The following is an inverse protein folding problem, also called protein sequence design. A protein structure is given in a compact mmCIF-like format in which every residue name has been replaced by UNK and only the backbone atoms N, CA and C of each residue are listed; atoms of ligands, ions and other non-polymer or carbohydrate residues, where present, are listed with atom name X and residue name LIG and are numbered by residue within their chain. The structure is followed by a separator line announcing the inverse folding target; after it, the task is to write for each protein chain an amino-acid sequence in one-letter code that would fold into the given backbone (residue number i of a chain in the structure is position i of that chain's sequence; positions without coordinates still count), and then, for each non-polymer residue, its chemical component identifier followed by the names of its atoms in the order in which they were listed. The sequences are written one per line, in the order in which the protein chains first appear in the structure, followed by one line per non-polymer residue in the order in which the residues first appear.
data_IF_888253916076
#
_entry.id   IF_888253916076
#
_cell.length_a   1.000
_cell.length_b   1.000
_cell.length_c   1.000
_cell.angle_alpha   90.00
_cell.angle_beta   90.00
_cell.angle_gamma   90.00
#
_symmetry.space_group_name_H-M   'P 1'
#
loop_
_entity.id
_entity.type
_entity.pdbx_description
1 polymer ?
#
# COMPACT_ATOMS: atom_id res chain seq x y z
N UNK A 1 10.36 -8.20 7.88
CA UNK A 1 10.41 -7.27 7.14
C UNK A 1 10.78 -6.07 7.91
N UNK A 2 12.47 -5.28 8.12
CA UNK A 2 12.48 -4.17 8.87
C UNK A 2 12.69 -3.07 7.63
N UNK A 3 11.68 -2.73 7.69
CA UNK A 3 11.61 -1.20 6.69
C UNK A 3 12.36 0.09 7.29
N UNK A 4 13.73 0.17 7.29
CA UNK A 4 14.51 1.59 7.19
C UNK A 4 13.22 2.37 6.46
N UNK A 5 13.29 3.66 7.00
CA UNK A 5 12.93 4.64 6.22
C UNK A 5 12.84 4.92 5.02
N UNK A 6 12.22 4.52 4.23
CA UNK A 6 12.43 4.82 3.13
C UNK A 6 12.58 3.43 2.23
N UNK A 7 12.46 2.35 2.75
CA UNK A 7 12.78 0.95 2.48
C UNK A 7 11.37 0.19 1.96
N UNK A 8 10.89 0.54 1.01
CA UNK A 8 9.67 -0.73 0.37
C UNK A 8 9.78 -1.78 0.22
N UNK A 9 9.17 -2.51 0.91
CA UNK A 9 9.06 -3.68 1.75
C UNK A 9 7.94 -4.36 1.01
N UNK A 10 8.44 -4.80 -0.43
CA UNK A 10 7.55 -5.53 -1.46
C UNK A 10 5.90 -4.99 -1.50
N UNK A 11 5.18 -5.39 -2.65
CA UNK A 11 5.00 -6.76 -3.12
C UNK A 11 5.62 -6.77 -4.85
N UNK A 12 5.71 -7.62 -4.74
CA UNK A 12 5.97 -8.58 -6.46
C UNK A 12 6.60 -7.71 -7.29
N UNK A 13 8.16 -7.04 -7.67
CA UNK A 13 9.03 -6.60 -8.03
C UNK A 13 8.66 -5.05 -8.68
N UNK A 14 9.43 -4.55 -8.39
CA UNK A 14 9.02 -2.78 -8.58
C UNK A 14 8.37 -2.57 -9.36
N UNK A 15 8.48 -3.19 -10.61
CA UNK A 15 7.96 -3.11 -11.71
C UNK A 15 6.13 -3.13 -11.84
N UNK A 16 5.58 -4.25 -11.02
CA UNK A 16 4.31 -4.81 -10.73
C UNK A 16 3.61 -3.35 -10.23
N UNK A 17 4.29 -2.78 -9.28
CA UNK A 17 3.83 -1.30 -8.67
C UNK A 17 3.83 -0.45 -9.48
N UNK A 18 4.29 -0.03 -10.47
CA UNK A 18 4.29 0.94 -11.56
C UNK A 18 3.58 0.36 -12.27
N UNK A 19 3.12 -0.94 -12.68
CA UNK A 19 2.56 -1.32 -13.55
C UNK A 19 0.75 -1.07 -13.05
N UNK A 20 0.51 -1.63 -11.16
CA UNK A 20 -0.58 -1.03 -10.99
C UNK A 20 -0.59 0.68 -10.79
N UNK A 21 0.41 1.11 -10.71
CA UNK A 21 0.29 3.33 -10.73
C UNK A 21 0.09 3.32 -9.24
N UNK A 22 0.61 2.44 -8.52
CA UNK A 22 0.43 2.76 -6.77
C UNK A 22 1.60 2.75 -6.26
N UNK A 23 1.40 3.45 -4.91
CA UNK A 23 2.99 3.32 -4.27
C UNK A 23 2.24 2.56 -2.61
N UNK A 24 3.28 2.58 -1.81
CA UNK A 24 3.38 2.04 -0.16
C UNK A 24 4.30 2.95 0.67
N UNK A 25 3.63 3.99 1.09
CA UNK A 25 3.83 4.59 1.84
C UNK A 25 3.72 4.56 3.27
N UNK A 26 5.28 4.46 3.52
CA UNK A 26 5.56 3.81 5.48
C UNK A 26 4.71 4.83 6.09
N UNK A 27 3.50 4.59 7.02
CA UNK A 27 3.14 5.68 7.60
C UNK A 27 3.36 5.12 9.33
N UNK A 28 4.40 4.21 9.56
CA UNK A 28 4.85 4.03 11.24
C UNK A 28 4.51 2.70 11.72
N UNK A 29 4.89 2.63 12.98
CA UNK A 29 3.93 1.52 13.53
C UNK A 29 2.67 1.25 14.22
N UNK A 30 1.81 0.46 14.24
CA UNK A 30 0.87 0.55 14.86
C UNK A 30 0.55 -1.19 15.73
N UNK A 31 0.28 -1.18 16.90
CA UNK A 31 -0.24 -2.19 18.15
C UNK A 31 -1.68 -2.82 17.84
N UNK A 32 -1.78 -4.17 17.45
CA UNK A 32 -3.25 -4.12 16.99
C UNK A 32 -3.08 -5.14 17.57
N UNK A 33 -4.10 -5.64 18.83
CA UNK A 33 -4.00 -7.14 19.28
C UNK A 33 -2.91 -7.19 20.05
N UNK A 34 -2.22 -6.50 20.60
CA UNK A 34 -0.51 -7.28 21.27
C UNK A 34 0.41 -7.58 20.01
N UNK A 35 -0.18 -7.58 19.04
CA UNK A 35 1.23 -7.63 17.70
C UNK A 35 1.72 -6.77 17.20
N UNK A 36 3.17 -6.06 16.55
CA UNK A 36 2.92 -5.10 16.05
C UNK A 36 3.07 -4.92 14.55
N UNK A 37 2.47 -4.16 13.86
CA UNK A 37 2.71 -3.62 12.44
C UNK A 37 3.22 -2.80 12.10
N UNK A 38 3.78 -2.49 10.76
CA UNK A 38 4.16 -1.60 9.75
C UNK A 38 2.96 -1.31 8.85
N UNK A 39 2.56 -0.53 9.42
CA UNK A 39 1.66 0.53 8.97
C UNK A 39 2.08 1.19 7.20
N UNK A 40 1.27 0.87 6.54
CA UNK A 40 1.43 1.71 5.03
C UNK A 40 0.31 2.20 4.69
N UNK A 41 0.16 3.18 3.90
CA UNK A 41 -0.66 4.12 3.35
C UNK A 41 -0.61 3.83 1.82
N UNK A 42 -1.83 3.34 1.21
CA UNK A 42 -1.56 2.83 -0.24
C UNK A 42 -1.95 4.38 -1.22
N UNK A 43 -1.07 4.71 -2.31
CA UNK A 43 -1.11 6.13 -2.55
C UNK A 43 -1.26 6.04 -4.39
N UNK A 44 -1.62 6.62 -5.01
CA UNK A 44 -1.59 6.89 -6.29
C UNK A 44 -0.50 7.26 -6.93
N UNK A 45 0.36 6.83 -7.97
CA UNK A 45 1.29 7.08 -8.45
C UNK A 45 1.68 9.07 -8.79
N UNK A 46 3.03 9.40 -8.61
CA UNK A 46 2.82 10.70 -9.63
C UNK A 46 3.21 10.65 -11.24
N UNK A 47 2.64 11.09 -12.24
CA UNK A 47 3.03 11.10 -13.62
C UNK A 47 1.99 9.58 -14.32
N UNK A 48 2.24 9.29 -15.40
CA UNK A 48 2.32 8.19 -16.21
C UNK A 48 1.28 7.16 -15.57
N UNK A 49 -0.02 6.74 -15.21
CA UNK A 49 -0.15 5.63 -14.24
C UNK A 49 -1.51 4.89 -15.27
N UNK A 50 -2.13 3.72 -15.06
CA UNK A 50 -3.38 3.15 -15.67
C UNK A 50 -4.75 4.09 -15.58
N UNK A 51 -5.52 4.17 -16.65
CA UNK A 51 -6.89 5.64 -16.74
C UNK A 51 -7.37 5.21 -14.75
N UNK A 52 -7.86 4.04 -14.52
CA UNK A 52 -8.79 4.12 -13.49
C UNK A 52 -8.27 4.67 -12.14
N UNK A 53 -6.82 3.98 -12.12
CA UNK A 53 -5.75 5.13 -10.79
C UNK A 53 -6.07 6.80 -11.09
N UNK A 54 -5.63 7.03 -12.23
CA UNK A 54 -5.61 8.53 -12.67
C UNK A 54 -7.05 9.02 -12.56
N UNK A 55 -7.90 8.36 -12.71
CA UNK A 55 -9.29 8.94 -12.38
C UNK A 55 -9.79 8.78 -10.90
N UNK A 56 -9.12 7.82 -10.28
CA UNK A 56 -9.37 7.87 -9.02
C UNK A 56 -8.54 9.22 -8.49
N UNK A 57 -7.25 9.01 -8.97
CA UNK A 57 -6.51 10.68 -8.30
C UNK A 57 -6.65 11.73 -8.37
N UNK A 58 -7.76 11.86 -9.36
CA UNK A 58 -8.64 13.23 -9.97
C UNK A 58 -9.66 13.55 -9.01
N UNK A 59 -10.67 12.40 -8.33
CA UNK A 59 -11.13 12.27 -7.65
C UNK A 59 -11.29 12.50 -6.17
N UNK A 60 -9.81 11.92 -5.67
CA UNK A 60 -10.03 12.03 -4.61
C UNK A 60 -8.73 13.02 -3.50
N UNK A 61 -8.33 13.99 -4.46
CA UNK A 61 -7.07 14.81 -4.00
C UNK A 61 -5.81 14.33 -4.80
N UNK A 62 -5.55 13.84 -5.45
CA UNK A 62 -4.52 14.29 -6.01
C UNK A 62 -3.23 12.69 -5.50
N UNK A 63 -2.17 12.90 -5.72
CA UNK A 63 -0.62 11.87 -5.38
C UNK A 63 -0.91 11.73 -3.75
N UNK A 64 -1.41 12.60 -3.03
CA UNK A 64 -0.75 12.51 -1.68
C UNK A 64 -2.33 11.47 -1.25
N UNK A 65 -2.93 11.56 -1.91
CA UNK A 65 -5.08 11.02 -1.38
C UNK A 65 -4.55 9.33 -1.02
N UNK A 66 -5.44 9.19 0.05
CA UNK A 66 -4.66 7.17 0.43
C UNK A 66 -6.11 6.76 -0.22
N UNK A 67 -6.05 5.89 -0.64
CA UNK A 67 -6.68 4.66 -1.28
C UNK A 67 -6.69 3.94 0.23
N UNK A 68 -5.92 3.54 0.86
CA UNK A 68 -6.27 2.76 2.13
C UNK A 68 -5.29 2.62 2.85
N UNK A 69 -5.17 1.38 3.90
CA UNK A 69 -4.07 1.25 4.49
C UNK A 69 -3.30 -0.19 4.85
N UNK A 70 -2.63 -0.74 4.48
CA UNK A 70 -2.10 -1.99 4.45
C UNK A 70 -1.25 -2.16 6.33
N UNK A 71 -1.77 -3.14 6.75
CA UNK A 71 -0.79 -3.64 8.29
C UNK A 71 0.38 -4.78 8.03
N UNK A 72 1.02 -4.81 7.73
CA UNK A 72 2.19 -5.58 7.82
C UNK A 72 2.90 -6.54 8.59
N UNK A 73 2.99 -6.65 9.42
CA UNK A 73 3.44 -7.81 11.18
C UNK A 73 4.85 -7.51 10.76
N UNK A 74 5.54 -6.85 11.64
CA UNK A 74 6.50 -6.22 12.23
C UNK A 74 7.31 -7.70 11.99
N UNK A 75 8.83 -7.35 11.70
CA UNK A 75 9.50 -8.74 11.23
C UNK A 75 9.00 -9.73 10.55
N UNK A 76 7.53 -9.62 9.70
CA UNK A 76 6.90 -10.74 8.81
C UNK A 76 7.54 -11.23 7.80
N UNK A 77 6.88 -12.16 7.42
CA UNK A 77 7.71 -12.78 6.23
C UNK A 77 7.10 -12.40 4.82
N UNK A 78 7.24 -12.88 4.00
CA UNK A 78 6.40 -12.52 2.39
C UNK A 78 5.08 -13.01 2.49
N UNK A 79 4.75 -13.36 2.71
CA UNK A 79 3.45 -14.09 3.33
C UNK A 79 2.37 -13.36 3.93
N UNK A 80 2.96 -12.81 5.22
CA UNK A 80 2.64 -11.71 5.83
C UNK A 80 2.57 -9.98 5.37
N UNK A 81 3.04 -10.05 4.14
CA UNK A 81 2.89 -8.61 2.91
C UNK A 81 1.64 -9.27 1.89
N UNK A 82 1.85 -10.32 1.09
CA UNK A 82 0.90 -10.59 0.24
C UNK A 82 -1.14 -10.75 1.20
N UNK A 83 -0.82 -11.37 2.54
CA UNK A 83 -1.17 -11.14 2.77
C UNK A 83 -2.29 -9.82 3.14
N UNK A 84 -1.76 -9.14 3.35
CA UNK A 84 -1.63 -7.20 4.06
C UNK A 84 -2.51 -7.14 2.46
N UNK A 85 -2.19 -7.36 1.55
CA UNK A 85 -2.30 -7.08 -0.08
C UNK A 85 -3.31 -7.10 -0.32
N UNK A 86 -3.57 -8.81 -0.32
CA UNK A 86 -5.15 -8.89 -0.89
C UNK A 86 -5.96 -8.75 0.64
N UNK A 87 -6.12 -8.62 1.48
CA UNK A 87 -6.89 -7.86 2.38
C UNK A 87 -7.46 -6.05 2.02
N UNK A 88 -6.26 -5.76 1.74
CA UNK A 88 -6.50 -4.28 0.70
C UNK A 88 -7.09 -3.95 -0.27
N UNK A 89 -6.80 -5.05 -1.41
CA UNK A 89 -7.31 -5.32 -2.51
C UNK A 89 -9.23 -5.78 -2.55
N UNK A 90 -9.18 -6.20 -1.50
CA UNK A 90 -10.54 -7.16 -1.21
C UNK A 90 -11.61 -5.54 -0.60
N UNK A 91 -10.73 -5.22 0.12
CA UNK A 91 -11.50 -4.15 1.02
C UNK A 91 -11.78 -3.15 0.09
N UNK A 92 -10.84 -2.71 -0.84
CA UNK A 92 -10.78 -1.51 -1.88
C UNK A 92 -11.89 -1.65 -2.97
N UNK A 93 -12.00 -2.91 -3.37
CA UNK A 93 -12.96 -3.68 -3.99
C UNK A 93 -14.25 -3.10 -3.87
N UNK A 94 -14.76 -3.38 -2.47
CA UNK A 94 -16.03 -2.99 -1.71
C UNK A 94 -16.11 -1.73 -1.53
N UNK A 95 -15.36 -0.95 -1.91
CA UNK A 95 -15.58 0.58 -1.36
C UNK A 95 -15.87 1.44 -2.45
N UNK A 96 -15.22 1.28 -3.88
CA UNK A 96 -15.55 1.31 -5.02
C UNK A 96 -17.03 0.98 -5.76
#
# INVERSE_FOLDING_TARGET
VTAARAGTAYPKKPSELLNLGIRWDFDGEVTINGVVYNKFQVQPNAGKVPAPVSEWRRKNGGTHAVMGSMFVKKDGSVDDVESAWDGFTEDFSKRE
#
